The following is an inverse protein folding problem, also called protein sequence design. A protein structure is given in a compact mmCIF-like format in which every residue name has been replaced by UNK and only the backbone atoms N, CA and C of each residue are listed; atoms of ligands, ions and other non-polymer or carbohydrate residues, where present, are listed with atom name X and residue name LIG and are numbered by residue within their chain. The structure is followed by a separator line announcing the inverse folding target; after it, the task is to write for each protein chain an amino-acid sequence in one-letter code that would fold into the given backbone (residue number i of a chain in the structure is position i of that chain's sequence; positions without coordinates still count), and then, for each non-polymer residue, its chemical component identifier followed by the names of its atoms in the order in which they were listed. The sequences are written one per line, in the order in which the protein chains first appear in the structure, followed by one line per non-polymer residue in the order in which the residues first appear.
data_IF_010130468923
#
_entry.id   IF_010130468923
#
_cell.length_a   1.000
_cell.length_b   1.000
_cell.length_c   1.000
_cell.angle_alpha   90.00
_cell.angle_beta   90.00
_cell.angle_gamma   90.00
#
_symmetry.space_group_name_H-M   'P 1'
#
loop_
_entity.id
_entity.type
_entity.pdbx_description
1 polymer ?
#
# COMPACT_ATOMS: atom_id res chain seq x y z
N UNK A 1 11.79 -17.94 23.61
CA UNK A 1 10.61 -16.49 23.05
C UNK A 1 11.77 -15.75 22.08
N UNK A 2 11.41 -15.43 20.85
CA UNK A 2 12.32 -15.02 19.85
C UNK A 2 12.57 -13.43 20.40
N UNK A 3 13.51 -13.25 19.92
CA UNK A 3 13.89 -11.34 20.46
C UNK A 3 13.91 -10.86 18.73
N UNK A 4 13.58 -9.52 19.17
CA UNK A 4 13.13 -8.46 17.68
C UNK A 4 14.74 -9.08 16.67
N UNK A 5 15.63 -8.86 17.26
CA UNK A 5 17.07 -9.19 16.47
C UNK A 5 17.34 -10.44 15.59
N UNK A 6 16.12 -11.25 15.89
CA UNK A 6 16.23 -13.04 15.26
C UNK A 6 15.90 -12.41 13.93
N UNK A 7 14.95 -11.82 13.64
CA UNK A 7 14.10 -11.33 12.77
C UNK A 7 14.91 -10.64 11.72
N UNK A 8 16.19 -11.06 10.63
CA UNK A 8 16.98 -10.86 10.69
C UNK A 8 17.18 -11.14 9.01
N UNK A 9 16.35 -12.37 8.39
CA UNK A 9 16.24 -12.83 7.29
C UNK A 9 15.70 -11.83 6.09
N UNK A 10 16.21 -11.55 5.64
CA UNK A 10 15.04 -11.20 4.03
C UNK A 10 14.70 -12.10 3.94
N UNK A 11 13.40 -11.88 3.77
CA UNK A 11 12.74 -12.54 2.80
C UNK A 11 12.15 -11.64 1.36
N UNK A 12 11.87 -10.95 1.61
CA UNK A 12 11.88 -9.70 0.78
C UNK A 12 12.37 -8.58 0.41
N UNK A 13 13.56 -8.19 -0.42
CA UNK A 13 13.87 -6.96 -0.59
C UNK A 13 13.34 -6.64 -1.96
N UNK A 14 12.90 -5.20 -1.93
CA UNK A 14 12.08 -4.87 -3.31
C UNK A 14 13.52 -4.34 -4.28
N UNK A 15 12.83 -5.28 -5.45
CA UNK A 15 14.07 -4.20 -6.53
C UNK A 15 14.19 -2.74 -6.92
N UNK A 16 12.68 -2.36 -6.91
CA UNK A 16 12.11 -0.91 -7.44
C UNK A 16 11.67 0.25 -6.58
N UNK A 17 11.05 -0.12 -5.18
CA UNK A 17 10.29 -0.22 -4.21
C UNK A 17 11.22 0.50 -3.00
N UNK A 18 12.00 1.61 -2.78
CA UNK A 18 12.53 1.53 -1.52
C UNK A 18 11.69 1.70 0.29
N UNK A 19 10.83 2.07 -0.04
CA UNK A 19 9.75 1.86 1.49
C UNK A 19 8.95 1.07 2.33
N UNK A 20 9.72 -0.36 1.49
CA UNK A 20 9.16 -2.01 2.12
C UNK A 20 9.90 -3.17 2.41
N UNK A 21 10.56 -3.63 3.56
CA UNK A 21 10.91 -5.16 3.49
C UNK A 21 10.15 -5.67 4.25
N UNK A 22 10.13 -6.99 3.77
CA UNK A 22 10.16 -8.08 4.84
C UNK A 22 11.13 -9.05 5.34
N UNK A 23 10.88 -8.96 6.48
CA UNK A 23 11.56 -10.09 7.31
C UNK A 23 11.34 -11.11 8.07
N UNK A 24 11.83 -12.12 8.07
CA UNK A 24 11.56 -13.56 9.03
C UNK A 24 12.84 -13.85 9.85
N UNK A 25 12.55 -14.70 10.86
CA UNK A 25 13.67 -15.60 11.61
C UNK A 25 14.01 -16.87 10.85
N UNK A 26 14.83 -17.88 11.81
CA UNK A 26 15.14 -19.11 11.12
C UNK A 26 14.11 -19.84 12.13
N UNK A 27 13.77 -20.83 11.77
CA UNK A 27 12.37 -22.09 11.90
C UNK A 27 10.78 -21.49 12.62
N UNK A 28 11.10 -19.77 12.06
CA UNK A 28 9.75 -18.90 12.33
C UNK A 28 8.58 -19.09 10.95
N UNK A 29 7.17 -19.29 10.98
CA UNK A 29 6.82 -18.63 9.89
C UNK A 29 6.09 -17.51 10.15
N UNK A 30 6.48 -16.73 11.27
CA UNK A 30 5.92 -15.57 11.30
C UNK A 30 7.01 -14.31 10.56
N UNK A 31 6.42 -13.58 10.28
CA UNK A 31 6.85 -12.60 9.62
C UNK A 31 6.97 -10.98 9.82
N UNK A 32 8.29 -10.01 9.46
CA UNK A 32 7.60 -8.45 9.89
C UNK A 32 7.53 -7.38 8.80
N UNK A 33 6.73 -7.16 8.50
CA UNK A 33 6.71 -6.13 7.30
C UNK A 33 7.32 -4.50 8.28
N UNK A 34 8.12 -4.27 7.32
CA UNK A 34 8.93 -2.82 8.00
C UNK A 34 8.48 -1.88 6.81
N UNK A 35 7.85 -0.65 7.17
CA UNK A 35 7.67 0.22 6.07
C UNK A 35 8.63 1.78 6.36
N UNK A 36 9.55 2.02 5.83
CA UNK A 36 10.44 3.42 6.09
C UNK A 36 9.84 4.68 5.29
N UNK A 37 9.96 5.03 6.37
CA UNK A 37 9.31 6.70 5.16
C UNK A 37 8.13 6.83 5.57
N UNK A 38 7.07 6.18 6.42
CA UNK A 38 6.02 5.93 6.36
C UNK A 38 5.10 7.32 5.79
N UNK A 39 5.00 8.15 5.71
CA UNK A 39 4.41 9.55 5.28
C UNK A 39 5.81 10.81 4.65
N UNK A 40 5.00 11.87 4.24
CA UNK A 40 6.01 12.78 3.49
C UNK A 40 6.74 13.49 4.80
N UNK A 41 8.10 13.81 5.07
CA UNK A 41 9.04 14.53 5.67
C UNK A 41 8.99 13.40 6.72
N UNK A 42 9.38 11.79 6.63
CA UNK A 42 9.39 11.03 7.76
C UNK A 42 10.83 10.49 7.65
N UNK A 43 11.91 11.09 7.30
CA UNK A 43 13.44 10.31 6.79
C UNK A 43 13.95 10.22 7.91
N UNK A 44 13.64 8.73 8.24
CA UNK A 44 14.84 8.02 9.57
C UNK A 44 13.43 7.31 10.22
N UNK A 45 12.21 7.78 10.01
CA UNK A 45 11.22 7.16 10.81
C UNK A 45 10.64 5.94 10.15
N UNK A 46 10.48 4.98 10.72
CA UNK A 46 9.85 3.25 10.43
C UNK A 46 8.76 2.98 10.96
N UNK A 47 7.86 2.21 10.54
CA UNK A 47 6.53 1.27 11.23
C UNK A 47 6.89 -0.57 11.06
N UNK A 48 6.56 -0.93 11.86
CA UNK A 48 6.57 -2.08 12.08
C UNK A 48 5.38 -2.93 11.91
N UNK A 49 5.02 -3.97 10.69
CA UNK A 49 3.67 -4.60 11.16
C UNK A 49 4.46 -6.37 11.75
N UNK A 50 4.30 -7.13 12.72
CA UNK A 50 4.48 -8.33 13.05
C UNK A 50 3.18 -9.05 12.51
N UNK A 51 3.15 -9.93 11.75
CA UNK A 51 2.19 -10.75 10.97
C UNK A 51 2.64 -12.34 11.82
N UNK A 52 1.85 -12.66 13.18
CA UNK A 52 1.40 -13.61 13.63
C UNK A 52 1.45 -15.29 12.96
N UNK A 53 2.02 -16.37 12.78
CA UNK A 53 1.42 -17.51 11.96
C UNK A 53 1.93 -18.63 12.79
N UNK A 54 1.48 -19.46 12.45
CA UNK A 54 1.43 -21.24 13.74
C UNK A 54 1.72 -20.94 15.13
N UNK A 55 0.73 -20.04 15.84
CA UNK A 55 0.66 -19.58 16.87
C UNK A 55 1.84 -18.58 17.45
N UNK A 56 2.74 -18.36 16.90
CA UNK A 56 3.79 -17.51 17.61
C UNK A 56 3.57 -16.24 17.58
N UNK A 57 4.28 -15.98 18.37
CA UNK A 57 3.69 -14.44 19.25
C UNK A 57 5.21 -13.29 18.90
N UNK A 58 4.74 -12.10 18.79
CA UNK A 58 5.66 -10.72 18.45
C UNK A 58 6.76 -10.92 19.81
N UNK A 59 7.77 -11.00 19.97
CA UNK A 59 8.75 -10.32 20.67
C UNK A 59 7.72 -9.54 21.94
N UNK A 60 8.55 -9.36 22.74
CA UNK A 60 7.75 -9.05 24.42
C UNK A 60 8.16 -7.24 23.78
N UNK A 61 8.81 -6.64 23.27
CA UNK A 61 9.69 -5.67 23.01
C UNK A 61 9.06 -5.14 21.78
N UNK A 62 8.47 -5.65 20.78
CA UNK A 62 8.06 -5.79 19.56
C UNK A 62 6.90 -3.94 19.73
N UNK A 63 8.04 -2.84 18.80
CA UNK A 63 7.85 -1.91 18.98
C UNK A 63 6.52 -1.51 18.18
N UNK A 64 6.05 -2.07 17.18
CA UNK A 64 5.41 -2.08 16.16
C UNK A 64 3.27 -2.55 15.94
N UNK A 65 2.80 -2.87 15.58
CA UNK A 65 1.27 -3.10 14.96
C UNK A 65 1.75 -4.92 15.16
N UNK A 66 0.55 -5.90 15.90
CA UNK A 66 0.24 -7.73 15.67
C UNK A 66 -0.57 -7.85 15.00
N UNK A 67 -0.34 -7.94 13.77
CA UNK A 67 -2.11 -8.85 12.69
C UNK A 67 -1.94 -10.27 13.58
N UNK A 68 -2.97 -10.91 13.47
CA UNK A 68 -3.28 -12.50 14.36
C UNK A 68 -2.83 -12.76 13.28
N UNK A 69 -2.06 -13.69 12.50
CA UNK A 69 -2.56 -14.51 11.05
C UNK A 69 -2.71 -14.07 9.72
N UNK A 70 -2.70 -14.41 8.79
CA UNK A 70 -3.08 -13.60 7.50
C UNK A 70 -4.44 -12.93 7.76
N UNK A 71 -4.40 -11.39 6.54
CA UNK A 71 -5.74 -10.69 7.21
C UNK A 71 -6.75 -11.54 5.71
N UNK A 72 -8.30 -11.53 6.34
CA UNK A 72 -8.68 -12.08 5.15
C UNK A 72 -9.74 -10.72 5.42
N UNK A 73 -10.03 -9.97 6.60
CA UNK A 73 -10.66 -8.73 6.64
C UNK A 73 -9.92 -7.47 6.64
N UNK A 74 -10.07 -6.77 5.17
CA UNK A 74 -9.25 -5.67 5.18
C UNK A 74 -10.10 -4.04 5.31
N UNK A 75 -9.71 -3.42 5.77
CA UNK A 75 -10.46 -1.84 5.48
C UNK A 75 -8.98 -1.27 4.51
N UNK A 76 -9.49 -0.80 3.44
CA UNK A 76 -8.69 -0.28 2.70
C UNK A 76 -8.82 1.43 2.52
N UNK A 77 -8.17 2.25 2.95
CA UNK A 77 -8.71 3.93 3.38
C UNK A 77 -8.00 4.66 1.60
N UNK A 78 -7.56 3.45 0.68
CA UNK A 78 -7.43 4.31 -1.01
C UNK A 78 -7.78 3.11 -1.35
N UNK A 79 -7.97 3.21 -3.11
CA UNK A 79 -8.36 2.75 -3.82
C UNK A 79 -7.12 1.76 -4.58
N UNK A 80 -6.01 2.51 -4.20
CA UNK A 80 -4.42 1.34 -4.44
C UNK A 80 -4.82 0.19 -3.99
N UNK A 81 -4.97 0.02 -2.44
CA UNK A 81 -4.99 -1.29 -1.98
C UNK A 81 -5.71 -2.15 -2.72
N UNK A 82 -7.32 -1.43 -2.78
CA UNK A 82 -7.99 -2.43 -3.12
C UNK A 82 -7.66 -2.90 -4.83
N UNK A 83 -7.09 -2.11 -5.46
CA UNK A 83 -6.34 -2.80 -6.65
C UNK A 83 -4.69 -3.96 -6.89
N UNK A 84 -4.79 -3.51 -5.68
CA UNK A 84 -3.04 -4.31 -5.17
C UNK A 84 -3.78 -5.99 -4.83
N UNK A 85 -5.39 -5.87 -4.32
CA UNK A 85 -6.04 -7.22 -3.86
C UNK A 85 -6.69 -7.46 -4.94
N UNK A 86 -7.44 -7.30 -5.87
CA UNK A 86 -7.85 -7.11 -7.17
C UNK A 86 -7.16 -8.19 -7.96
N UNK A 87 -5.77 -7.19 -7.77
CA UNK A 87 -4.90 -8.09 -8.98
C UNK A 87 -3.95 -9.14 -8.21
N UNK A 88 -4.37 -9.50 -7.14
CA UNK A 88 -3.86 -10.72 -6.47
C UNK A 88 -5.02 -11.65 -6.13
N UNK A 89 -6.01 -11.39 -6.79
CA UNK A 89 -7.96 -12.50 -7.01
C UNK A 89 -8.28 -12.45 -5.84
N UNK A 90 -8.31 -11.58 -4.91
CA UNK A 90 -8.47 -11.33 -3.99
C UNK A 90 -9.66 -10.15 -3.32
N UNK A 91 -10.25 -9.39 -4.11
CA UNK A 91 -11.21 -8.44 -3.74
C UNK A 91 -11.94 -8.56 -2.49
N UNK A 92 -12.71 -9.60 -2.79
CA UNK A 92 -13.69 -10.04 -1.31
C UNK A 92 -13.14 -10.41 -0.23
N UNK A 93 -11.94 -10.17 0.27
CA UNK A 93 -11.22 -9.50 1.15
C UNK A 93 -11.31 -7.87 1.42
N UNK A 94 -11.80 -7.18 0.88
CA UNK A 94 -12.00 -5.54 1.07
C UNK A 94 -13.36 -5.71 1.71
N UNK A 95 -13.66 -5.44 2.98
CA UNK A 95 -15.10 -5.36 3.68
C UNK A 95 -15.50 -3.83 4.04
N UNK A 96 -14.05 -2.71 4.09
CA UNK A 96 -14.62 -1.68 4.00
C UNK A 96 -14.02 -0.93 3.27
N UNK A 97 -14.19 0.46 2.92
CA UNK A 97 -13.33 1.74 2.03
C UNK A 97 -13.71 2.57 2.54
N UNK A 98 -13.04 3.82 2.13
CA UNK A 98 -13.07 5.50 2.32
C UNK A 98 -13.48 5.84 1.14
N UNK A 99 -14.84 6.53 1.34
CA UNK A 99 -15.43 7.36 0.14
C UNK A 99 -15.93 6.09 -1.36
N UNK A 100 -17.19 5.12 -0.38
CA UNK A 100 -17.02 4.42 -1.61
C UNK A 100 -18.06 4.53 -2.64
N UNK A 101 -18.88 5.60 -2.78
CA UNK A 101 -19.00 6.28 -4.03
C UNK A 101 -17.88 6.77 -5.04
N UNK A 102 -16.99 7.21 -4.77
CA UNK A 102 -15.87 7.46 -5.58
C UNK A 102 -14.63 6.39 -6.23
N UNK A 103 -15.25 4.78 -5.80
CA UNK A 103 -14.35 3.72 -6.06
C UNK A 103 -14.94 3.22 -7.19
N UNK A 104 -14.24 3.03 -8.38
CA UNK A 104 -14.18 2.88 -9.50
C UNK A 104 -14.27 0.96 -9.64
N UNK A 105 -13.65 0.61 -8.75
CA UNK A 105 -13.27 -0.95 -8.72
C UNK A 105 -14.45 -1.65 -8.92
N UNK A 106 -14.71 -2.43 -9.69
CA UNK A 106 -15.73 -3.47 -10.38
C UNK A 106 -16.06 -3.96 -9.05
N UNK A 107 -15.27 -5.19 -8.50
CA UNK A 107 -15.54 -5.65 -7.36
C UNK A 107 -16.81 -4.99 -6.62
N UNK A 108 -16.13 -3.41 -5.56
CA UNK A 108 -16.37 -2.92 -5.08
C UNK A 108 -17.66 -2.34 -5.19
N UNK A 109 -18.24 -1.90 -6.57
CA UNK A 109 -19.13 -1.00 -7.30
C UNK A 109 -20.57 -1.81 -6.95
N UNK A 110 -19.79 -3.66 -7.53
CA UNK A 110 -20.92 -4.50 -7.20
C UNK A 110 -21.22 -5.00 -5.90
N UNK A 111 -20.93 -4.56 -5.04
CA UNK A 111 -21.09 -5.35 -3.52
C UNK A 111 -20.74 -3.70 -2.58
N UNK A 112 -21.70 -2.66 -2.92
CA UNK A 112 -21.74 -1.49 -2.24
C UNK A 112 -22.51 -2.30 -1.25
N UNK A 113 -23.76 -2.67 -1.19
CA UNK A 113 -24.71 -3.04 -0.25
C UNK A 113 -23.93 -3.83 1.52
N UNK A 114 -22.55 -4.96 0.55
CA UNK A 114 -22.14 -5.37 1.86
C UNK A 114 -20.71 -4.93 2.22
N UNK A 115 -20.24 -4.03 1.40
CA UNK A 115 -18.87 -3.30 1.78
C UNK A 115 -19.23 -2.27 2.36
N UNK A 116 -18.33 -1.26 3.73
CA UNK A 116 -18.60 -0.80 5.03
C UNK A 116 -18.18 -0.02 3.84
N UNK A 117 -18.52 1.97 4.29
CA UNK A 117 -17.91 2.88 3.80
C UNK A 117 -18.09 3.94 5.33
N UNK A 118 -16.30 3.90 5.71
CA UNK A 118 -15.74 4.33 6.65
C UNK A 118 -15.74 5.28 7.38
N UNK A 119 -15.80 6.07 6.00
CA UNK A 119 -15.35 7.76 5.97
C UNK A 119 -13.72 8.01 5.93
N UNK A 120 -13.55 8.91 5.85
CA UNK A 120 -12.38 9.69 6.14
C UNK A 120 -11.30 10.15 7.23
N UNK A 121 -10.02 10.14 6.80
CA UNK A 121 -9.14 9.98 7.90
C UNK A 121 -9.38 10.97 9.11
N UNK A 122 -9.54 11.81 8.81
CA UNK A 122 -10.02 13.50 9.24
C UNK A 122 -11.47 13.55 10.17
N UNK A 123 -12.10 12.36 9.88
CA UNK A 123 -13.84 11.89 9.56
C UNK A 123 -14.19 10.85 9.74
N UNK A 124 -13.53 10.08 10.62
CA UNK A 124 -13.99 8.43 10.20
C UNK A 124 -15.85 8.04 11.52
N UNK A 125 -15.98 7.58 10.86
CA UNK A 125 -17.34 6.13 11.17
C UNK A 125 -16.50 5.26 12.34
N UNK A 126 -16.41 5.26 13.33
CA UNK A 126 -15.47 4.30 14.03
C UNK A 126 -17.10 2.68 14.26
N UNK A 127 -18.23 3.47 14.56
CA UNK A 127 -18.96 2.32 14.71
C UNK A 127 -19.14 1.60 13.35
N UNK A 128 -18.64 2.12 12.41
CA UNK A 128 -18.88 1.49 11.31
C UNK A 128 -17.96 0.51 10.85
N UNK A 129 -16.71 0.87 11.13
CA UNK A 129 -15.42 0.28 11.12
C UNK A 129 -15.75 -0.86 12.11
N UNK A 130 -15.84 -1.01 13.56
CA UNK A 130 -15.99 -1.97 14.51
C UNK A 130 -17.12 -2.99 13.86
N UNK A 131 -18.12 -2.30 13.46
CA UNK A 131 -19.27 -3.36 12.78
C UNK A 131 -18.92 -4.14 11.87
N UNK A 132 -17.46 -4.22 10.81
CA UNK A 132 -16.79 -4.86 9.42
C UNK A 132 -15.97 -5.87 10.39
N UNK A 133 -15.99 -6.03 11.53
CA UNK A 133 -14.54 -6.97 11.99
C UNK A 133 -13.37 -6.73 11.69
N UNK A 134 -12.82 -5.62 10.78
CA UNK A 134 -11.48 -6.12 10.37
C UNK A 134 -10.59 -6.52 10.47
N UNK A 135 -9.57 -7.22 10.34
CA UNK A 135 -8.15 -8.19 11.16
C UNK A 135 -7.18 -6.87 10.43
N UNK A 136 -7.29 -6.13 10.07
CA UNK A 136 -6.49 -4.66 9.61
C UNK A 136 -6.91 -3.63 8.64
N UNK A 137 -6.10 -2.18 9.30
CA UNK A 137 -6.74 -1.25 8.36
C UNK A 137 -5.82 -0.84 7.35
N UNK A 138 -5.09 -1.03 6.47
CA UNK A 138 -4.55 -0.21 5.53
C UNK A 138 -4.94 1.30 5.41
N UNK A 139 -3.93 1.55 6.10
CA UNK A 139 -4.00 3.34 5.85
C UNK A 139 -2.58 3.83 5.27
N UNK A 140 -2.81 5.66 5.38
CA UNK A 140 -1.32 6.32 4.93
C UNK A 140 -2.13 7.21 5.61
N UNK A 141 -0.37 8.14 5.85
CA UNK A 141 -0.09 9.77 6.73
C UNK A 141 0.31 10.18 5.42
N UNK A 142 -0.25 11.78 4.93
CA UNK A 142 0.05 12.51 4.31
C UNK A 142 1.37 13.79 4.78
N UNK A 143 1.02 14.70 6.28
CA UNK A 143 1.94 15.59 6.23
C UNK A 143 2.21 14.88 7.99
N UNK A 144 2.03 13.73 7.96
CA UNK A 144 2.28 13.23 9.42
C UNK A 144 1.64 11.81 9.33
N UNK A 145 1.78 11.25 10.65
CA UNK A 145 0.83 10.16 10.72
C UNK A 145 -0.69 10.39 11.07
N UNK A 146 -1.62 9.45 10.51
CA UNK A 146 -2.52 9.23 10.49
C UNK A 146 -3.47 9.96 11.62
N UNK A 147 -4.71 10.46 11.70
CA UNK A 147 -5.65 11.07 12.69
C UNK A 147 -6.35 9.77 13.25
N UNK A 148 -6.42 8.48 12.48
CA UNK A 148 -6.78 7.60 12.98
C UNK A 148 -5.88 6.53 14.12
N UNK A 149 -4.72 6.52 13.85
CA UNK A 149 -4.07 6.15 15.03
C UNK A 149 -3.96 6.18 16.64
N UNK A 150 -4.30 6.89 16.87
CA UNK A 150 -4.91 6.86 18.70
C UNK A 150 -6.18 6.01 18.85
N UNK A 151 -7.14 6.30 18.03
CA UNK A 151 -8.16 5.39 18.19
C UNK A 151 -8.24 3.85 17.73
N UNK A 152 -7.43 3.47 16.62
CA UNK A 152 -7.52 2.83 16.44
C UNK A 152 -6.74 1.25 17.25
N UNK A 153 -5.64 1.96 17.91
CA UNK A 153 -4.97 1.81 19.32
C UNK A 153 -5.75 1.67 20.36
N UNK A 154 -6.70 2.07 20.32
CA UNK A 154 -7.59 1.99 21.81
C UNK A 154 -8.87 0.82 21.51
N UNK A 155 -9.21 0.66 19.97
CA UNK A 155 -10.25 -0.36 20.00
C UNK A 155 -9.78 -1.58 19.24
N UNK A 156 -7.89 -1.81 19.76
CA UNK A 156 -7.22 -2.62 19.52
C UNK A 156 -6.93 -3.68 17.67
N UNK A 157 -7.32 -2.57 16.93
CA UNK A 157 -7.58 -3.06 15.77
C UNK A 157 -5.97 -2.18 14.72
N UNK A 158 -5.45 -3.49 14.67
CA UNK A 158 -4.12 -3.57 13.73
C UNK A 158 -4.26 -2.63 12.56
N UNK A 159 -3.09 -1.40 12.15
CA UNK A 159 -2.86 -1.49 10.64
C UNK A 159 -1.71 -0.81 10.59
N UNK A 160 -1.54 -1.22 9.01
CA UNK A 160 -0.15 -0.75 8.28
C UNK A 160 0.08 0.33 7.72
N UNK A 161 0.93 1.18 7.81
CA UNK A 161 1.19 2.70 7.25
C UNK A 161 1.43 1.42 5.58
N UNK A 162 1.00 1.91 4.06
CA UNK A 162 1.21 2.04 2.49
C UNK A 162 1.74 3.14 2.36
N UNK A 163 3.36 3.02 1.99
CA UNK A 163 3.92 3.66 1.22
C UNK A 163 4.00 4.24 -0.49
N UNK A 164 3.35 3.55 -1.24
CA UNK A 164 3.10 3.40 -2.21
C UNK A 164 3.65 4.60 -2.97
N UNK A 165 2.84 5.54 -2.21
CA UNK A 165 2.71 6.78 -3.15
C UNK A 165 3.98 8.03 -3.02
N UNK A 166 4.63 7.43 -2.36
CA UNK A 166 5.70 8.15 -2.25
C UNK A 166 7.05 7.88 -2.85
N UNK A 167 7.03 6.68 -3.62
CA UNK A 167 7.66 6.25 -4.69
C UNK A 167 8.34 7.10 -5.66
N UNK A 168 9.31 7.39 -6.32
CA UNK A 168 9.51 7.47 -7.26
C UNK A 168 9.46 7.47 -8.54
N UNK A 169 9.32 6.02 -8.56
CA UNK A 169 8.91 5.58 -9.82
C UNK A 169 7.63 4.74 -10.08
N UNK A 170 7.15 4.41 -11.01
CA UNK A 170 5.98 3.52 -11.22
C UNK A 170 5.86 2.19 -10.74
N UNK A 171 7.15 1.60 -11.20
CA UNK A 171 7.60 0.00 -11.06
C UNK A 171 7.49 -0.10 -9.54
N UNK A 172 8.43 0.73 -8.35
CA UNK A 172 8.23 1.38 -7.26
C UNK A 172 7.17 1.27 -6.65
N UNK A 173 6.15 1.83 -7.01
CA UNK A 173 4.56 2.07 -6.39
C UNK A 173 4.28 0.73 -6.73
N UNK A 174 3.87 -0.10 -7.71
CA UNK A 174 3.28 -1.29 -7.80
C UNK A 174 3.89 -2.22 -7.36
N UNK A 175 5.42 -2.32 -7.01
CA UNK A 175 6.15 -3.60 -6.16
C UNK A 175 5.54 -3.27 -4.57
N UNK A 176 4.52 -2.30 -4.55
CA UNK A 176 4.02 -2.35 -3.02
C UNK A 176 2.97 -3.57 -3.10
N UNK A 177 2.51 -4.02 -4.47
CA UNK A 177 1.38 -4.91 -4.07
C UNK A 177 1.80 -6.44 -3.41
N UNK A 178 3.23 -6.92 -3.10
CA UNK A 178 4.03 -7.75 -2.57
C UNK A 178 3.72 -7.98 -1.39
N UNK A 179 3.79 -6.36 -0.28
CA UNK A 179 3.06 -6.20 0.98
C UNK A 179 1.99 -6.66 1.23
N UNK A 180 0.99 -5.79 0.28
CA UNK A 180 0.13 -6.12 0.39
C UNK A 180 -0.11 -7.79 0.47
N UNK A 181 0.21 -8.79 -0.55
CA UNK A 181 0.19 -10.06 -0.33
C UNK A 181 0.85 -10.80 0.32
N UNK A 182 2.09 -10.28 1.34
CA UNK A 182 2.37 -10.38 2.47
C UNK A 182 1.39 -10.43 3.45
N UNK A 183 1.00 -9.61 3.98
CA UNK A 183 -0.71 -8.95 4.71
C UNK A 183 -1.41 -9.77 4.58
N UNK A 184 -1.97 -10.16 3.30
CA UNK A 184 -2.57 -11.62 3.12
C UNK A 184 -2.41 -12.83 3.30
N UNK A 185 -0.94 -13.25 3.69
CA UNK A 185 -0.75 -14.24 3.45
C UNK A 185 -0.20 -15.14 2.42
N UNK A 186 -0.35 -14.40 1.33
CA UNK A 186 0.31 -14.74 -0.14
C UNK A 186 1.22 -14.21 -0.88
N UNK A 187 2.94 -13.84 -0.08
CA UNK A 187 3.43 -13.50 -0.65
C UNK A 187 3.90 -14.38 -2.04
N UNK A 188 4.22 -15.45 -2.07
CA UNK A 188 4.46 -16.23 -3.29
C UNK A 188 3.73 -15.64 -4.46
N UNK A 189 2.50 -15.67 -4.08
CA UNK A 189 1.63 -15.04 -5.20
C UNK A 189 1.41 -13.22 -5.74
N UNK A 190 2.08 -13.00 -4.90
CA UNK A 190 2.35 -11.16 -4.93
C UNK A 190 3.52 -11.13 -5.85
N UNK A 191 4.75 -12.07 -5.16
CA UNK A 191 5.46 -12.10 -6.56
C UNK A 191 5.92 -12.33 -7.79
N UNK A 192 4.77 -13.50 -7.88
CA UNK A 192 4.41 -14.08 -9.32
C UNK A 192 3.66 -12.80 -10.29
N UNK A 193 2.74 -11.89 -9.56
CA UNK A 193 1.64 -10.84 -9.97
C UNK A 193 2.54 -9.87 -10.58
N UNK A 194 3.89 -9.52 -9.56
CA UNK A 194 4.55 -8.58 -9.60
C UNK A 194 5.68 -8.82 -10.98
N UNK A 195 6.05 -10.02 -10.51
CA UNK A 195 7.01 -10.07 -11.67
C UNK A 195 6.71 -10.42 -12.95
N UNK A 196 5.76 -10.10 -13.75
CA UNK A 196 5.01 -9.88 -14.87
C UNK A 196 5.05 -8.18 -15.35
N UNK A 197 4.78 -7.45 -14.21
CA UNK A 197 4.52 -5.89 -14.43
C UNK A 197 5.69 -5.34 -15.18
N UNK A 198 6.93 -5.20 -14.22
CA UNK A 198 8.52 -4.81 -15.28
C UNK A 198 8.22 -5.28 -16.88
N UNK A 199 8.32 -6.53 -16.87
CA UNK A 199 8.53 -7.10 -18.56
C UNK A 199 7.15 -6.64 -19.38
N UNK A 200 6.34 -6.07 -18.89
CA UNK A 200 5.62 -5.31 -19.76
C UNK A 200 5.83 -3.99 -19.69
N UNK A 201 5.94 -3.16 -18.73
CA UNK A 201 6.51 -2.02 -18.64
C UNK A 201 7.62 -1.64 -19.66
N UNK A 202 8.55 -2.59 -19.48
CA UNK A 202 9.99 -2.33 -20.06
C UNK A 202 9.56 -2.42 -21.43
N UNK A 203 8.89 -3.42 -22.13
CA UNK A 203 8.40 -3.63 -23.41
C UNK A 203 7.91 -2.29 -24.37
N UNK A 204 6.63 -1.63 -23.29
CA UNK A 204 5.73 -0.29 -24.02
C UNK A 204 6.89 0.64 -23.61
N UNK A 205 7.71 0.78 -22.45
CA UNK A 205 8.57 1.62 -22.66
C UNK A 205 9.84 2.01 -23.65
N UNK A 206 10.57 0.64 -23.98
CA UNK A 206 10.58 0.28 -25.80
C UNK A 206 9.97 0.86 -26.61
N UNK A 207 9.06 0.49 -26.87
CA UNK A 207 8.34 0.83 -27.89
C UNK A 207 7.78 2.03 -28.00
N UNK A 208 7.75 3.05 -27.05
CA UNK A 208 7.46 4.25 -26.85
C UNK A 208 8.88 5.34 -26.80
N UNK A 209 9.66 4.82 -27.05
CA UNK A 209 10.96 5.35 -27.04
C UNK A 209 11.31 5.69 -28.51
N UNK A 210 10.36 4.83 -29.64
CA UNK A 210 10.18 5.34 -31.13
C UNK A 210 10.04 5.51 -31.72
N UNK A 211 8.80 6.19 -30.66
CA UNK A 211 8.11 7.32 -31.44
C UNK A 211 8.66 8.59 -31.42
N UNK A 212 8.02 8.95 -33.02
CA UNK A 212 9.38 10.42 -33.53
C UNK A 212 8.66 11.57 -33.25
N UNK A 213 7.49 11.49 -32.67
CA UNK A 213 6.28 12.59 -31.89
C UNK A 213 6.37 12.25 -30.22
N UNK A 214 7.05 13.31 -29.73
CA UNK A 214 6.62 13.29 -28.03
C UNK A 214 5.43 14.22 -27.75
N UNK A 215 4.40 13.98 -27.25
CA UNK A 215 3.06 15.08 -26.91
C UNK A 215 3.85 15.58 -25.16
N UNK A 216 3.26 16.67 -25.11
CA UNK A 216 3.63 17.66 -24.38
C UNK A 216 2.23 17.41 -23.62
N UNK A 217 2.61 16.47 -21.75
CA UNK A 217 1.75 16.61 -20.95
C UNK A 217 0.90 17.20 -19.94
N UNK A 218 0.21 17.79 -19.61
CA UNK A 218 -0.02 18.42 -18.71
C UNK A 218 -0.84 17.55 -17.89
N UNK A 219 -1.05 17.77 -16.24
CA UNK A 219 -1.74 16.76 -15.58
C UNK A 219 -2.89 17.77 -14.58
N UNK A 220 -4.13 16.86 -14.31
CA UNK A 220 -5.27 17.62 -13.89
C UNK A 220 -5.86 18.46 -13.94
N UNK A 221 -6.63 19.50 -13.37
CA UNK A 221 -7.59 20.47 -13.81
C UNK A 221 -7.43 21.61 -12.86
N UNK A 222 -8.09 22.95 -13.14
CA UNK A 222 -7.84 24.22 -12.23
C UNK A 222 -8.85 23.94 -10.77
N UNK A 223 -8.60 23.82 -10.06
CA UNK A 223 -9.67 24.09 -8.82
C UNK A 223 -9.54 25.53 -8.27
N UNK A 224 -10.82 26.03 -8.08
CA UNK A 224 -11.03 27.35 -7.67
C UNK A 224 -9.74 28.08 -8.69
N UNK A 225 -9.04 29.07 -7.86
CA UNK A 225 -7.83 29.72 -8.35
C UNK A 225 -6.11 29.04 -8.23
N UNK A 226 -6.43 27.29 -7.91
CA UNK A 226 -5.09 27.06 -8.14
C UNK A 226 -5.52 25.93 -8.44
N UNK A 227 -3.99 25.36 -9.56
CA UNK A 227 -3.69 24.07 -10.11
C UNK A 227 -2.98 23.23 -9.50
N UNK A 228 -3.31 22.16 -9.13
CA UNK A 228 -2.26 21.32 -8.34
C UNK A 228 -1.81 20.51 -9.79
N UNK A 229 -0.33 20.61 -9.65
CA UNK A 229 0.37 19.86 -10.13
C UNK A 229 1.58 18.90 -9.55
N UNK A 230 1.84 17.70 -10.37
CA UNK A 230 2.84 16.79 -9.49
C UNK A 230 4.22 17.33 -9.96
N UNK A 231 5.33 17.41 -8.79
CA UNK A 231 6.20 17.53 -9.00
C UNK A 231 7.55 16.73 -10.27
N UNK A 232 8.07 17.67 -10.71
CA UNK A 232 8.66 17.00 -11.98
C UNK A 232 9.77 15.15 -11.25
N UNK A 233 9.43 15.16 -9.79
CA UNK A 233 10.32 13.82 -9.47
C UNK A 233 9.41 12.93 -9.12
N UNK A 234 7.79 13.16 -8.99
CA UNK A 234 6.99 12.41 -8.98
C UNK A 234 7.36 11.07 -9.52
N UNK A 235 6.68 10.07 -9.10
CA UNK A 235 6.21 8.89 -10.14
C UNK A 235 5.50 9.04 -11.72
N UNK A 236 4.55 9.66 -11.56
CA UNK A 236 3.75 10.06 -12.33
C UNK A 236 4.51 10.90 -13.61
N UNK A 237 5.10 11.56 -12.89
CA UNK A 237 6.04 12.70 -14.27
C UNK A 237 6.88 10.97 -14.81
N UNK A 238 7.56 10.51 -14.73
CA UNK A 238 8.54 9.35 -14.86
C UNK A 238 7.42 8.82 -16.00
N UNK A 239 6.40 8.18 -15.63
CA UNK A 239 5.12 7.54 -15.93
C UNK A 239 4.90 8.39 -17.35
N UNK A 240 4.77 9.57 -17.57
CA UNK A 240 4.68 10.47 -18.84
C UNK A 240 5.99 10.34 -19.72
N UNK A 241 7.24 10.26 -19.25
CA UNK A 241 8.63 10.07 -19.88
C UNK A 241 8.79 8.97 -20.56
N UNK A 242 8.02 7.78 -19.55
CA UNK A 242 8.65 6.30 -20.13
C UNK A 242 7.43 6.05 -20.83
N UNK A 243 6.67 6.59 -21.19
CA UNK A 243 5.46 6.44 -22.11
C UNK A 243 5.84 7.43 -23.41
N UNK A 244 6.96 8.07 -23.05
CA UNK A 244 6.81 8.69 -24.50
C UNK A 244 6.44 9.82 -24.52
N UNK A 245 5.76 10.67 -23.72
CA UNK A 245 5.93 12.07 -22.94
C UNK A 245 6.54 12.78 -22.48
N UNK A 246 6.11 14.24 -22.95
CA UNK A 246 7.01 15.17 -21.92
C UNK A 246 6.23 15.76 -21.21
N UNK A 247 5.97 15.76 -19.71
CA UNK A 247 5.69 16.32 -18.54
C UNK A 247 5.99 18.16 -18.94
N UNK A 248 5.40 19.07 -18.83
CA UNK A 248 4.89 19.94 -18.57
C UNK A 248 5.32 21.08 -18.24
N UNK A 249 5.59 20.45 -17.04
CA UNK A 249 6.14 20.55 -15.38
C UNK A 249 7.58 20.40 -15.27
N UNK A 250 8.74 21.12 -15.37
CA UNK A 250 10.40 20.68 -15.60
C UNK A 250 10.96 21.83 -14.41
#
# INVERSE_FOLDING_TARGET
AASLGDFDISLYAPAYSSGFEIFGAEGMKSTILKTYAPWQGAEGEETQLFIARNGEQAPADFPGQVLDGDARRIVCMSSTYIAMLDALGEPQRVVGVSGIDYISNPYVASHKEQIGDVGYDGNMNYERLLSLSPDIVLLFGVSGASAMEPKLRELGIPYAYMGEYLEQSPLGKAEWLVAVAEIAGMRERGEEVFREIPLRYDSLKTLAAKAERKPVVMLNTPYGDSWLMAPPSSYVARLIADAGGQYVYT
#
